data_IF_098967331950
#
_entry.id   IF_098967331950
#
_cell.length_a   1.000
_cell.length_b   1.000
_cell.length_c   1.000
_cell.angle_alpha   90.00
_cell.angle_beta   90.00
_cell.angle_gamma   90.00
#
_symmetry.space_group_name_H-M   'P 1'
#
loop_
_entity.id
_entity.type
_entity.pdbx_description
1 polymer ?
#
# COMPACT_ATOMS: atom_id res chain seq x y z
N UNK A 1 7.59 21.33 -18.22
CA UNK A 1 7.72 20.42 -17.11
C UNK A 1 6.39 19.89 -16.67
N UNK A 2 6.36 18.62 -17.49
CA UNK A 2 5.23 18.12 -17.31
C UNK A 2 5.10 17.04 -15.89
N UNK A 3 4.12 17.82 -15.82
CA UNK A 3 3.23 16.82 -14.79
C UNK A 3 3.63 16.50 -13.73
N UNK A 4 3.69 17.32 -12.26
CA UNK A 4 3.49 16.70 -10.61
C UNK A 4 2.30 15.85 -10.40
N UNK A 5 1.89 15.37 -11.14
CA UNK A 5 0.15 14.79 -10.94
C UNK A 5 0.21 13.72 -10.62
N UNK A 6 -0.51 13.30 -9.63
CA UNK A 6 -1.06 12.19 -8.80
C UNK A 6 -1.89 11.23 -9.93
N UNK A 7 -1.10 11.17 -10.46
CA UNK A 7 -1.89 10.47 -11.95
C UNK A 7 -1.81 8.83 -11.68
N UNK A 8 -0.31 8.42 -10.77
CA UNK A 8 -0.11 7.20 -10.79
C UNK A 8 -1.02 6.56 -9.86
N UNK A 9 -1.35 7.13 -9.47
CA UNK A 9 -2.22 6.06 -7.53
C UNK A 9 -3.90 5.95 -8.51
N UNK A 10 -4.38 6.89 -9.21
CA UNK A 10 -5.51 6.83 -9.77
C UNK A 10 -5.57 5.95 -10.66
N UNK A 11 -4.37 5.44 -11.04
CA UNK A 11 -4.20 4.12 -12.57
C UNK A 11 -4.16 3.21 -11.20
N UNK A 12 -3.97 2.68 -10.26
CA UNK A 12 -3.88 2.24 -9.29
C UNK A 12 -5.50 1.84 -9.03
N UNK A 13 -6.65 2.97 -8.83
CA UNK A 13 -7.29 2.95 -7.73
C UNK A 13 -7.89 2.36 -9.22
N UNK A 14 -7.98 2.87 -10.20
CA UNK A 14 -9.29 2.27 -11.23
C UNK A 14 -8.64 1.13 -11.98
N UNK A 15 -7.80 0.45 -11.71
CA UNK A 15 -7.08 -0.54 -12.07
C UNK A 15 -8.12 -1.61 -11.02
N UNK A 16 -7.80 -1.62 -9.62
CA UNK A 16 -8.73 -2.09 -8.37
C UNK A 16 -10.48 -2.40 -8.74
N UNK A 17 -10.57 -1.09 -9.29
CA UNK A 17 -11.81 -1.48 -9.45
C UNK A 17 -12.27 -1.79 -10.19
N UNK A 18 -11.84 -2.28 -11.65
CA UNK A 18 -11.88 -2.78 -12.71
C UNK A 18 -11.80 -4.61 -12.69
N UNK A 19 -10.58 -4.51 -11.95
CA UNK A 19 -10.52 -5.75 -11.48
C UNK A 19 -10.69 -7.14 -10.20
N UNK A 20 -11.17 -6.07 -9.45
CA UNK A 20 -12.03 -6.67 -8.25
C UNK A 20 -13.34 -6.31 -7.89
N UNK A 21 -13.92 -4.88 -8.43
CA UNK A 21 -14.97 -4.42 -8.36
C UNK A 21 -15.22 -3.89 -7.18
N UNK A 22 -15.63 -2.69 -7.23
CA UNK A 22 -16.39 -1.51 -5.82
C UNK A 22 -16.65 -2.01 -4.94
N UNK A 23 -17.53 -3.44 -5.06
CA UNK A 23 -18.44 -4.02 -4.13
C UNK A 23 -17.48 -4.91 -2.78
N UNK A 24 -16.28 -5.44 -3.83
CA UNK A 24 -15.58 -6.37 -2.95
C UNK A 24 -14.68 -5.67 -2.54
N UNK A 25 -13.89 -4.03 -2.50
CA UNK A 25 -13.19 -3.51 -2.40
C UNK A 25 -14.08 -2.55 -1.00
N UNK A 26 -15.21 -2.47 -0.90
CA UNK A 26 -15.71 -1.73 -0.21
C UNK A 26 -15.86 -2.43 1.34
N UNK A 27 -16.02 -3.91 1.77
CA UNK A 27 -16.23 -4.91 1.84
C UNK A 27 -15.10 -6.07 2.59
N UNK A 28 -13.81 -5.69 1.76
CA UNK A 28 -12.59 -6.63 2.26
C UNK A 28 -11.32 -5.57 2.18
N UNK A 29 -10.58 -6.60 2.69
CA UNK A 29 -9.46 -6.10 3.41
C UNK A 29 -8.19 -6.33 2.53
N UNK A 30 -7.81 -4.82 2.05
CA UNK A 30 -6.61 -4.79 1.41
C UNK A 30 -5.28 -3.78 2.22
N UNK A 31 -4.61 -4.73 2.56
CA UNK A 31 -3.20 -4.07 3.48
C UNK A 31 -2.09 -3.42 2.50
N UNK A 32 -2.31 -1.76 2.78
CA UNK A 32 -1.17 -1.05 1.67
C UNK A 32 -0.39 0.03 2.84
N UNK A 33 0.51 0.73 2.34
CA UNK A 33 1.23 1.72 2.86
C UNK A 33 -0.18 3.16 2.84
N UNK A 34 0.08 3.81 4.16
CA UNK A 34 -0.77 4.80 4.43
C UNK A 34 -0.78 5.69 3.52
N UNK A 35 0.46 6.54 2.51
CA UNK A 35 -0.05 7.36 1.82
C UNK A 35 -0.91 6.39 0.38
N UNK A 36 -0.95 5.42 0.01
CA UNK A 36 -1.65 4.67 -0.58
C UNK A 36 -3.44 3.97 -0.81
N UNK A 37 -3.23 4.03 0.50
CA UNK A 37 -4.79 3.27 1.14
C UNK A 37 -5.44 4.74 0.94
N UNK A 38 -4.64 5.88 1.66
CA UNK A 38 -5.78 7.29 1.68
C UNK A 38 -6.18 7.74 0.10
N UNK A 39 -5.03 8.03 -0.89
CA UNK A 39 -5.23 7.59 -2.12
C UNK A 39 -6.30 7.29 -2.74
N UNK A 40 -5.79 5.89 -2.55
CA UNK A 40 -7.30 5.35 -3.79
C UNK A 40 -8.31 5.12 -2.57
N UNK A 41 -8.44 5.10 -1.65
CA UNK A 41 -9.89 5.66 -0.85
C UNK A 41 -10.56 6.44 -1.06
N UNK A 42 -9.69 7.65 -1.16
CA UNK A 42 -10.61 8.84 -1.70
C UNK A 42 -10.98 9.10 -3.10
N UNK A 43 -9.86 8.44 -4.03
CA UNK A 43 -10.06 8.01 -5.39
C UNK A 43 -11.33 7.59 -5.58
N UNK A 44 -11.47 6.43 -4.93
CA UNK A 44 -12.75 5.19 -4.90
C UNK A 44 -14.02 6.15 -4.25
N UNK A 45 -14.05 7.01 -3.58
CA UNK A 45 -15.22 7.22 -2.61
C UNK A 45 -15.18 6.33 -1.62
N UNK A 46 -14.41 5.33 -0.85
CA UNK A 46 -14.98 4.15 -0.40
C UNK A 46 -13.82 4.40 1.32
N UNK A 47 -14.51 4.10 2.18
CA UNK A 47 -13.53 4.31 3.77
C UNK A 47 -11.92 3.49 3.66
N UNK A 48 -11.55 4.06 4.08
CA UNK A 48 -10.13 4.12 4.64
C UNK A 48 -9.81 2.83 5.07
N UNK A 49 -11.13 2.64 6.00
CA UNK A 49 -10.88 0.93 7.17
C UNK A 49 -10.24 0.05 6.38
N UNK A 50 -11.33 -0.46 4.89
CA UNK A 50 -10.73 -1.11 4.33
C UNK A 50 -9.71 -1.44 3.61
N UNK A 51 -8.90 -0.52 3.52
CA UNK A 51 -7.43 -0.41 3.06
C UNK A 51 -6.09 -0.36 3.79
N UNK A 52 -6.95 -1.36 5.02
CA UNK A 52 -5.98 -2.13 6.30
C UNK A 52 -5.27 -1.22 7.25
N UNK A 53 -5.63 -0.52 7.13
CA UNK A 53 -4.60 1.18 8.78
C UNK A 53 -6.39 1.29 9.49
N UNK A 54 -5.83 1.94 11.10
CA UNK A 54 -6.12 3.06 11.43
C UNK A 54 -6.47 3.87 11.18
N UNK A 55 -7.41 4.86 11.80
CA UNK A 55 -7.98 6.37 11.66
C UNK A 55 -6.49 6.86 11.34
N UNK A 56 -6.35 7.67 10.12
CA UNK A 56 -5.27 8.47 9.44
C UNK A 56 -4.37 9.41 10.36
N UNK A 57 -5.62 9.72 11.93
CA UNK A 57 -4.59 10.55 13.07
C UNK A 57 -3.68 9.93 13.42
N UNK A 58 -3.12 8.56 13.92
CA UNK A 58 -2.09 7.57 14.39
C UNK A 58 -1.53 7.37 12.70
N UNK A 59 -0.61 8.43 11.99
CA UNK A 59 -0.10 8.32 10.80
C UNK A 59 1.54 7.12 11.44
N UNK A 60 1.63 6.96 12.76
CA UNK A 60 2.73 6.85 13.28
C UNK A 60 2.66 4.99 13.26
N UNK A 61 1.90 4.37 12.64
CA UNK A 61 1.21 2.89 12.83
C UNK A 61 1.10 2.76 11.45
N UNK A 62 2.38 2.77 10.73
CA UNK A 62 2.35 1.96 9.33
C UNK A 62 2.86 0.81 9.64
N UNK A 63 1.67 -0.28 9.72
CA UNK A 63 1.77 -2.05 9.39
C UNK A 63 2.83 -1.91 8.57
N UNK A 64 2.65 -2.48 7.48
CA UNK A 64 3.57 -2.45 6.62
C UNK A 64 5.25 -2.33 6.58
N UNK A 65 5.66 -1.19 7.19
CA UNK A 65 6.96 -1.04 7.98
C UNK A 65 7.67 -2.38 8.98
N UNK A 66 6.10 -2.38 10.00
CA UNK A 66 6.61 -3.45 10.81
C UNK A 66 6.93 -5.14 10.83
N UNK A 67 5.95 -5.14 9.23
CA UNK A 67 6.23 -6.60 8.35
C UNK A 67 7.18 -6.97 8.79
N UNK A 68 7.64 -8.28 9.09
CA UNK A 68 8.96 -8.95 9.01
C UNK A 68 9.38 -10.11 8.63
N UNK A 69 7.95 -10.59 8.99
CA UNK A 69 7.92 -12.23 8.39
C UNK A 69 6.39 -12.26 7.74
N UNK A 70 6.49 -13.80 7.70
CA UNK A 70 5.34 -14.38 6.73
C UNK A 70 4.47 -14.14 8.06
N UNK A 71 4.79 -14.54 9.48
CA UNK A 71 3.65 -14.55 10.65
C UNK A 71 2.70 -13.39 10.41
N UNK A 72 3.95 -12.26 10.43
CA UNK A 72 3.41 -10.82 10.89
C UNK A 72 1.98 -10.73 9.38
N UNK A 73 2.41 -11.23 8.27
CA UNK A 73 1.31 -11.30 7.66
C UNK A 73 0.10 -12.16 7.90
N UNK A 74 0.37 -13.01 8.02
CA UNK A 74 -0.94 -14.35 8.69
C UNK A 74 -1.43 -13.73 9.95
N UNK A 75 -0.95 -13.16 10.51
CA UNK A 75 -1.50 -12.65 12.36
C UNK A 75 -2.41 -11.30 11.62
N UNK A 76 -2.25 -10.45 10.82
CA UNK A 76 -2.86 -9.67 10.01
C UNK A 76 -3.86 -9.94 9.58
N UNK A 77 -3.97 -10.90 8.39
CA UNK A 77 -5.20 -11.62 7.68
C UNK A 77 -5.90 -12.02 9.07
N UNK A 78 -5.64 -12.77 9.88
CA UNK A 78 -6.74 -13.53 10.76
C UNK A 78 -7.04 -12.12 11.69
N UNK A 79 -6.76 -11.29 11.68
CA UNK A 79 -7.49 -10.26 12.54
C UNK A 79 -8.28 -9.46 11.61
N UNK A 80 -8.17 -9.50 10.38
CA UNK A 80 -8.77 -8.63 8.64
C UNK A 80 -9.44 -9.30 7.96
N UNK A 81 -10.86 -9.80 8.45
CA UNK A 81 -11.64 -10.79 7.26
C UNK A 81 -12.84 -10.39 7.13
N UNK A 82 -13.35 -10.36 5.72
CA UNK A 82 -12.68 -11.07 5.11
C UNK A 82 -11.42 -10.41 4.11
N UNK A 83 -10.47 -10.78 3.71
CA UNK A 83 -8.69 -10.79 3.33
C UNK A 83 -8.83 -10.72 1.96
N UNK A 84 -8.95 -9.25 1.01
CA UNK A 84 -8.50 -9.51 0.24
C UNK A 84 -7.25 -8.96 -1.04
N UNK A 85 -6.06 -8.85 0.00
CA UNK A 85 -4.92 -9.03 -0.42
C UNK A 85 -3.75 -7.80 -0.03
N UNK A 86 -2.83 -8.27 -0.01
CA UNK A 86 -1.42 -7.23 0.28
C UNK A 86 -0.70 -6.38 -1.41
N UNK A 87 -0.80 -5.19 -0.82
CA UNK A 87 -1.09 -4.63 -2.07
C UNK A 87 0.64 -3.81 -1.53
N UNK A 88 1.67 -4.08 -2.44
CA UNK A 88 2.97 -3.81 -2.08
C UNK A 88 3.72 -2.78 -3.27
N UNK A 89 4.48 -1.61 -2.60
CA UNK A 89 5.22 -1.30 -3.90
C UNK A 89 5.93 -2.07 -4.71
N UNK A 90 6.67 -1.86 -5.60
CA UNK A 90 8.00 -2.40 -5.92
C UNK A 90 9.07 -0.99 -5.90
N UNK A 91 10.09 -1.27 -5.34
CA UNK A 91 10.48 -0.43 -4.83
C UNK A 91 11.54 0.28 -5.26
N UNK A 92 11.66 -0.36 -6.66
CA UNK A 92 12.81 -0.58 -7.42
C UNK A 92 12.37 0.43 -8.89
N UNK A 93 11.45 0.24 -8.62
CA UNK A 93 10.44 1.01 -10.45
C UNK A 93 10.02 2.50 -9.59
N UNK A 94 9.80 2.68 -8.38
CA UNK A 94 9.19 3.93 -7.62
C UNK A 94 10.33 5.15 -8.56
N UNK A 95 9.38 6.28 -8.71
CA UNK A 95 10.20 7.13 -9.39
C UNK A 95 11.09 7.67 -7.79
N UNK A 96 12.16 8.64 -8.07
CA UNK A 96 13.16 9.39 -6.95
C UNK A 96 12.24 10.56 -6.57
N UNK A 97 12.21 10.42 -5.55
CA UNK A 97 11.44 10.76 -4.59
C UNK A 97 11.65 12.24 -4.09
N UNK A 98 12.03 13.46 -4.55
CA UNK A 98 12.83 14.75 -4.47
C UNK A 98 12.55 15.06 -2.87
N UNK A 99 13.55 15.45 -2.46
CA UNK A 99 13.51 16.05 -0.82
C UNK A 99 12.71 16.88 -0.38
N UNK A 100 11.95 16.95 0.33
CA UNK A 100 11.27 17.91 0.90
C UNK A 100 11.33 19.35 0.75
N UNK A 101 10.88 19.76 0.11
CA UNK A 101 11.04 21.64 0.19
C UNK A 101 11.22 21.72 1.72
N UNK A 102 9.54 21.72 2.25
CA UNK A 102 9.07 22.01 3.65
C UNK A 102 10.03 21.35 4.64
N UNK A 103 10.06 20.28 4.26
CA UNK A 103 10.97 19.63 4.98
C UNK A 103 12.37 20.04 5.52
N UNK A 104 13.26 20.28 4.38
CA UNK A 104 14.35 21.47 3.98
C UNK A 104 14.63 22.31 4.78
N UNK A 105 13.19 23.62 4.65
CA UNK A 105 13.56 24.99 4.92
C UNK A 105 12.73 25.10 5.98
N UNK A 106 12.02 24.11 6.81
CA UNK A 106 10.99 24.11 8.49
C UNK A 106 12.19 23.53 9.32
N UNK A 107 12.92 22.97 9.20
CA UNK A 107 13.57 21.76 10.05
C UNK A 107 12.91 20.90 10.66
N UNK A 108 11.40 21.06 11.10
CA UNK A 108 10.44 20.44 11.79
C UNK A 108 9.95 19.23 11.68
N UNK A 109 10.22 18.95 10.21
CA UNK A 109 10.03 17.82 9.15
C UNK A 109 11.23 17.71 8.28
N UNK A 110 11.74 15.91 8.85
CA UNK A 110 12.35 15.32 7.98
C UNK A 110 12.47 15.32 6.29
N UNK A 111 13.06 15.83 5.63
CA UNK A 111 13.64 16.01 4.40
C UNK A 111 13.19 14.53 3.45
N UNK A 112 13.50 13.45 4.28
CA UNK A 112 13.39 11.79 4.02
C UNK A 112 12.00 11.46 4.20
N UNK A 113 10.62 12.39 5.07
CA UNK A 113 9.83 11.89 5.04
C UNK A 113 9.08 11.85 3.75
N UNK A 114 8.76 12.74 2.91
CA UNK A 114 8.26 12.59 1.97
C UNK A 114 9.07 11.62 0.44
N UNK A 115 10.05 10.78 1.21
CA UNK A 115 10.05 10.00 0.58
C UNK A 115 9.26 8.29 0.54
N UNK A 116 8.61 7.68 -0.75
CA UNK A 116 7.55 6.94 -0.86
C UNK A 116 8.35 6.05 -0.37
N UNK A 117 9.76 5.59 -0.52
CA UNK A 117 10.53 4.22 0.15
C UNK A 117 10.46 4.50 1.42
N UNK A 118 10.36 5.56 2.00
CA UNK A 118 10.55 4.92 3.45
C UNK A 118 8.68 4.86 4.51
N UNK A 119 7.69 4.72 3.38
CA UNK A 119 6.57 4.52 3.78
C UNK A 119 6.06 2.92 3.78
N UNK A 120 7.50 2.38 2.63
CA UNK A 120 7.59 1.42 2.28
C UNK A 120 7.74 0.40 3.04
N UNK A 121 7.74 -0.39 3.93
CA UNK A 121 8.97 -1.17 4.84
C UNK A 121 10.13 -1.96 3.77
N UNK A 122 11.45 -2.19 4.52
CA UNK A 122 12.42 -2.22 4.40
C UNK A 122 12.30 -4.02 3.82
N UNK A 123 11.21 -4.45 4.85
CA UNK A 123 11.50 -6.11 4.49
C UNK A 123 10.21 -6.39 3.44
N UNK A 124 9.00 -5.35 3.18
CA UNK A 124 7.70 -5.75 3.44
C UNK A 124 7.84 -6.71 1.34
N UNK A 125 8.36 -6.31 0.70
CA UNK A 125 8.55 -6.62 -0.55
C UNK A 125 9.42 -7.99 -0.75
N UNK A 126 10.44 -7.76 -0.23
CA UNK A 126 10.80 -9.18 0.27
C UNK A 126 10.15 -10.81 1.20
N UNK A 127 9.38 -9.99 1.93
CA UNK A 127 8.63 -10.84 3.14
C UNK A 127 7.24 -11.23 1.54
N UNK A 128 6.74 -10.47 1.00
CA UNK A 128 5.59 -10.93 0.37
C UNK A 128 5.65 -11.77 -1.04
N UNK A 129 6.73 -11.55 -1.85
CA UNK A 129 7.37 -12.67 -2.48
C UNK A 129 7.33 -14.07 -1.74
N UNK A 130 7.75 -14.46 -0.76
CA UNK A 130 7.83 -15.72 -0.16
C UNK A 130 6.41 -16.02 0.32
N UNK A 131 5.54 -15.21 0.22
CA UNK A 131 3.94 -15.88 0.07
C UNK A 131 3.49 -16.77 -1.10
N UNK A 132 4.50 -16.69 -2.30
CA UNK A 132 4.60 -17.40 -3.19
C UNK A 132 4.93 -19.09 -3.23
N UNK A 133 5.19 -19.03 -2.21
CA UNK A 133 5.46 -20.90 -2.30
C UNK A 133 4.08 -21.09 -0.69
N UNK A 134 3.95 -20.18 -0.70
CA UNK A 134 2.24 -20.46 0.53
C UNK A 134 1.30 -20.63 -0.45
N UNK A 135 1.31 -20.59 -1.40
CA UNK A 135 -0.20 -20.58 -2.28
C UNK A 135 -0.60 -19.11 -2.89
N UNK A 136 -0.35 -18.35 -2.53
CA UNK A 136 -0.70 -16.62 -2.90
C UNK A 136 -0.24 -16.52 -4.13
N UNK A 137 -1.43 -15.74 -4.87
CA UNK A 137 -1.15 -15.29 -6.56
C UNK A 137 -0.80 -13.96 -5.74
N UNK A 138 0.35 -13.56 -7.27
CA UNK A 138 1.02 -11.94 -7.79
C UNK A 138 0.17 -11.71 -8.49
N UNK A 139 -0.65 -10.58 -8.53
CA UNK A 139 -0.99 -9.78 -9.83
C UNK A 139 0.05 -8.29 -9.89
N UNK A 140 0.16 -7.71 -11.17
CA UNK A 140 0.81 -6.60 -11.27
C UNK A 140 0.21 -6.08 -11.38
N UNK A 141 0.12 -4.77 -10.19
CA UNK A 141 -0.82 -3.55 -10.67
C UNK A 141 -0.41 -2.50 -10.92
N UNK A 142 -0.81 -1.93 -11.98
CA UNK A 142 -0.21 -0.39 -12.47
C UNK A 142 0.08 0.81 -11.43
N UNK A 143 1.18 1.43 -11.55
CA UNK A 143 2.11 2.01 -12.40
C UNK A 143 3.31 0.90 -11.61
N UNK A 144 3.52 0.93 -10.69
CA UNK A 144 4.62 -0.16 -9.58
C UNK A 144 4.22 -0.71 -8.61
N UNK A 145 3.12 -1.44 -8.83
CA UNK A 145 2.21 -1.99 -7.47
C UNK A 145 2.39 -3.66 -7.80
N UNK A 146 2.37 -4.74 -6.73
CA UNK A 146 1.86 -6.18 -6.65
C UNK A 146 0.67 -6.34 -5.98
N UNK A 147 -0.07 -6.74 -6.11
CA UNK A 147 -1.07 -7.68 -5.73
C UNK A 147 -1.25 -8.69 -5.22
N UNK A 148 -0.53 -8.88 -3.77
CA UNK A 148 -0.65 -10.74 -3.23
C UNK A 148 -1.86 -10.79 -3.09
N UNK A 149 -2.81 -11.75 -3.38
CA UNK A 149 -4.02 -12.36 -2.58
C UNK A 149 -3.32 -13.83 -2.36
N UNK A 150 -4.64 -14.20 -0.69
CA UNK A 150 -4.62 -15.55 -0.35
C UNK A 150 -5.23 -16.45 -1.30
N UNK A 151 -5.07 -17.71 -1.27
CA UNK A 151 -6.22 -18.74 -1.97
C UNK A 151 -7.26 -18.36 -1.36
N UNK A 152 -8.67 -18.15 -1.91
CA UNK A 152 -9.46 -18.33 -1.62
C UNK A 152 -9.52 -20.09 -0.88
N UNK A 153 -10.18 -20.25 0.32
CA UNK A 153 -10.23 -21.37 0.94
C UNK A 153 -11.42 -22.04 0.99
#
# INVERSE_FOLDING_TARGET
PKSKTLTFLNETAEWLKDTLGIKKLKNCWILTDTATKTVISAHLGIDEYHYGGEATRRARTNYLRAISSIKDINSYVKTHTPFCGLLVANTKALPESPSSLIGRSSGHWKDEWANIKWLTGKNVERVATKLLKHGWKALKVPPFYTLYMPQSR
#
